data_IF_696008260123
#
_entry.id   IF_696008260123
#
_cell.length_a   1.000
_cell.length_b   1.000
_cell.length_c   1.000
_cell.angle_alpha   90.00
_cell.angle_beta   90.00
_cell.angle_gamma   90.00
#
_symmetry.space_group_name_H-M   'P 1'
#
loop_
_entity.id
_entity.type
_entity.pdbx_description
1 polymer ?
#
# COMPACT_ATOMS: atom_id res chain seq x y z
N UNK A 1 -18.96 -22.52 -4.71
CA UNK A 1 -18.27 -21.22 -4.64
C UNK A 1 -18.72 -20.65 -3.92
N UNK A 2 -18.29 -20.90 -3.09
CA UNK A 2 -18.83 -19.88 -1.19
C UNK A 2 -18.75 -18.94 -1.87
N UNK A 3 -18.96 -17.73 -1.29
CA UNK A 3 -18.64 -16.34 -0.77
C UNK A 3 -17.79 -15.98 -1.98
N UNK A 4 -18.26 -16.10 -3.52
CA UNK A 4 -17.94 -15.51 -4.33
C UNK A 4 -18.20 -14.43 -4.81
N UNK A 5 -19.13 -13.13 -4.55
CA UNK A 5 -19.77 -12.30 -4.42
C UNK A 5 -18.83 -11.24 -3.54
N UNK A 6 -18.33 -11.82 -2.11
CA UNK A 6 -17.71 -11.36 -1.49
C UNK A 6 -16.64 -11.28 -2.22
N UNK A 7 -15.71 -11.91 -2.89
CA UNK A 7 -14.20 -11.81 -3.11
C UNK A 7 -14.23 -10.84 -4.28
N UNK A 8 -15.05 -11.04 -4.83
CA UNK A 8 -15.15 -10.19 -5.94
C UNK A 8 -15.16 -8.85 -5.78
N UNK A 9 -16.53 -8.48 -4.43
CA UNK A 9 -16.37 -7.08 -3.91
C UNK A 9 -14.88 -6.92 -3.11
N UNK A 10 -13.95 -7.54 -2.64
CA UNK A 10 -12.55 -7.73 -2.21
C UNK A 10 -11.86 -7.03 -3.20
N UNK A 11 -11.82 -7.78 -4.21
CA UNK A 11 -10.73 -7.37 -5.52
C UNK A 11 -11.30 -6.38 -6.40
N UNK A 12 -12.41 -5.79 -6.61
CA UNK A 12 -12.99 -4.87 -7.08
C UNK A 12 -12.57 -2.94 -5.86
N UNK A 13 -13.08 -3.19 -4.83
CA UNK A 13 -12.56 -2.54 -3.76
C UNK A 13 -11.23 -1.71 -3.85
N UNK A 14 -10.30 -2.84 -3.55
CA UNK A 14 -9.12 -2.72 -3.27
C UNK A 14 -8.55 -2.37 -4.60
N UNK A 15 -8.34 -2.67 -5.83
CA UNK A 15 -8.55 -2.15 -6.99
C UNK A 15 -8.88 -0.36 -7.11
N UNK A 16 -9.83 0.13 -6.65
CA UNK A 16 -10.26 1.26 -7.19
C UNK A 16 -9.57 2.28 -6.01
N UNK A 17 -9.31 1.90 -4.85
CA UNK A 17 -8.35 2.45 -3.64
C UNK A 17 -7.54 2.89 -4.19
N UNK A 18 -6.68 1.66 -4.40
CA UNK A 18 -5.00 1.62 -4.89
C UNK A 18 -4.50 2.43 -6.09
N UNK A 19 -5.66 2.63 -6.78
CA UNK A 19 -5.75 3.65 -7.73
C UNK A 19 -5.59 4.84 -7.39
N UNK A 20 -6.81 5.45 -6.65
CA UNK A 20 -7.07 6.70 -5.95
C UNK A 20 -5.54 7.01 -4.81
N UNK A 21 -5.08 6.18 -4.23
CA UNK A 21 -4.50 6.39 -3.00
C UNK A 21 -3.24 6.46 -3.75
N UNK A 22 -2.81 6.01 -4.60
CA UNK A 22 -1.33 6.05 -5.25
C UNK A 22 -0.75 7.21 -6.64
N UNK A 23 -2.36 7.54 -6.44
CA UNK A 23 -2.28 9.10 -7.90
C UNK A 23 -1.84 9.88 -7.19
N UNK A 24 -0.83 10.26 -6.17
CA UNK A 24 0.03 11.16 -5.13
C UNK A 24 0.79 11.74 -5.93
N UNK A 25 1.56 11.14 -6.54
CA UNK A 25 2.67 11.87 -7.14
C UNK A 25 2.28 12.53 -8.74
N UNK A 26 1.24 11.76 -9.55
CA UNK A 26 0.64 12.65 -10.48
C UNK A 26 0.52 13.96 -9.75
N UNK A 27 -1.08 14.20 -8.52
CA UNK A 27 -1.40 15.02 -8.40
C UNK A 27 -0.24 16.70 -8.06
N UNK A 28 0.39 15.95 -7.34
CA UNK A 28 2.05 16.98 -6.66
C UNK A 28 2.26 17.55 -8.09
N UNK A 29 2.94 16.70 -8.96
CA UNK A 29 3.21 17.30 -10.38
C UNK A 29 2.18 18.47 -10.60
N UNK A 30 0.73 17.94 -11.26
CA UNK A 30 -0.47 18.25 -11.46
C UNK A 30 -0.70 19.98 -10.72
N UNK A 31 -0.39 19.85 -9.18
CA UNK A 31 -0.92 20.89 -8.85
C UNK A 31 -0.09 22.09 -8.51
N UNK A 32 1.64 21.54 -8.91
CA UNK A 32 2.53 22.90 -9.39
C UNK A 32 2.17 23.63 -10.49
N UNK A 33 2.11 22.52 -11.73
CA UNK A 33 2.17 23.46 -13.07
C UNK A 33 0.60 23.87 -12.88
N UNK A 34 -0.55 23.04 -12.59
CA UNK A 34 -1.98 23.89 -13.37
C UNK A 34 -2.31 25.03 -11.74
N UNK A 35 -2.04 24.71 -10.44
CA UNK A 35 -2.45 25.88 -9.64
C UNK A 35 -1.43 26.52 -8.94
N UNK A 36 -0.24 26.55 -9.52
CA UNK A 36 1.44 27.39 -8.98
C UNK A 36 1.49 27.17 -7.96
N UNK A 37 1.16 26.11 -7.37
CA UNK A 37 1.93 25.49 -5.82
C UNK A 37 2.80 25.50 -5.88
N UNK A 38 3.49 25.79 -4.22
CA UNK A 38 4.75 25.51 -4.19
C UNK A 38 5.58 24.32 -3.61
N UNK A 39 6.61 23.95 -3.90
CA UNK A 39 6.85 22.27 -3.62
C UNK A 39 6.66 22.14 -2.68
N UNK A 40 7.02 22.54 -1.56
CA UNK A 40 6.71 22.44 0.05
C UNK A 40 5.02 21.85 0.06
N UNK A 41 4.26 23.26 -0.55
CA UNK A 41 2.49 23.10 -0.43
C UNK A 41 1.76 21.91 -0.72
N UNK A 42 2.64 21.12 -2.07
CA UNK A 42 2.03 20.40 -2.57
C UNK A 42 2.43 18.86 -1.93
N UNK A 43 3.75 18.76 -1.08
CA UNK A 43 3.92 17.67 -0.32
C UNK A 43 3.29 17.25 0.74
N UNK A 44 2.52 18.80 1.35
CA UNK A 44 1.71 18.36 1.91
C UNK A 44 0.29 17.13 1.96
N UNK A 45 0.33 16.89 0.55
CA UNK A 45 -0.83 16.08 0.29
C UNK A 45 -0.96 14.71 0.78
N UNK A 46 0.36 14.35 0.85
CA UNK A 46 0.52 13.03 1.74
C UNK A 46 0.41 13.09 2.65
N UNK A 47 0.88 13.94 3.73
CA UNK A 47 0.25 14.16 5.13
C UNK A 47 -1.61 13.81 5.21
N UNK A 48 -1.94 14.52 4.07
CA UNK A 48 -3.82 14.62 4.15
C UNK A 48 -3.97 13.42 4.30
N UNK A 49 -3.61 12.62 3.26
CA UNK A 49 -3.74 11.14 2.99
C UNK A 49 -3.28 10.50 4.13
N UNK A 50 -2.08 10.10 4.77
CA UNK A 50 -1.48 9.06 5.82
C UNK A 50 -1.79 9.64 7.48
N UNK A 51 -2.27 10.93 7.59
CA UNK A 51 -2.67 11.11 8.74
C UNK A 51 -4.48 11.18 8.50
N UNK A 52 -4.84 11.03 7.48
CA UNK A 52 -6.43 10.42 7.52
C UNK A 52 -5.96 9.07 7.65
N UNK A 53 -5.79 8.27 6.74
CA UNK A 53 -5.56 6.63 7.08
C UNK A 53 -4.98 6.29 8.65
N UNK A 54 -4.27 6.83 9.29
CA UNK A 54 -3.86 6.70 10.52
C UNK A 54 -4.63 6.93 11.51
N UNK A 55 -5.23 7.94 11.70
CA UNK A 55 -6.67 8.01 12.35
C UNK A 55 -7.58 7.56 12.64
N UNK A 56 -8.51 7.24 11.09
CA UNK A 56 -9.15 6.68 11.00
C UNK A 56 -9.11 4.93 11.13
N UNK A 57 -8.01 4.45 10.91
CA UNK A 57 -8.26 2.97 11.11
C UNK A 57 -7.94 2.71 12.61
N UNK A 58 -7.92 3.52 13.41
CA UNK A 58 -7.31 3.38 14.43
C UNK A 58 -8.77 3.00 15.14
N UNK A 59 -9.61 4.14 14.96
CA UNK A 59 -11.09 4.26 15.44
C UNK A 59 -11.61 3.20 14.76
N UNK A 60 -11.91 3.24 13.31
CA UNK A 60 -12.54 2.34 12.14
C UNK A 60 -12.25 0.78 12.99
N UNK A 61 -11.22 0.23 13.28
CA UNK A 61 -10.57 -1.05 13.21
C UNK A 61 -11.20 -1.71 14.29
N UNK A 62 -12.52 -0.91 15.45
CA UNK A 62 -13.05 -1.08 17.07
C UNK A 62 -14.71 -1.18 16.11
N UNK A 63 -14.93 -0.21 15.52
CA UNK A 63 -16.38 0.07 15.44
C UNK A 63 -16.80 -0.44 14.07
N UNK A 64 -15.90 -0.61 13.43
CA UNK A 64 -16.39 -1.38 11.91
C UNK A 64 -17.09 -3.05 11.61
N UNK A 65 -16.85 -3.20 12.97
CA UNK A 65 -17.78 -4.57 13.05
C UNK A 65 -19.30 -4.42 13.54
N UNK A 66 -19.76 -3.14 14.16
CA UNK A 66 -20.77 -2.71 14.32
C UNK A 66 -21.89 -1.76 13.43
N UNK A 67 -20.86 -1.22 12.73
CA UNK A 67 -21.14 -0.54 11.29
C UNK A 67 -21.91 -1.62 10.07
N UNK A 68 -21.11 -2.98 10.21
CA UNK A 68 -20.94 -3.61 9.30
C UNK A 68 -20.40 -3.60 7.83
N UNK A 69 -19.26 -4.85 7.57
CA UNK A 69 -18.47 -4.17 6.55
C UNK A 69 -18.44 -4.34 5.47
N UNK A 70 -19.81 -4.40 5.28
CA UNK A 70 -20.58 -4.07 3.58
C UNK A 70 -20.79 -2.84 3.74
N UNK A 71 -21.77 -2.21 4.59
CA UNK A 71 -21.93 -1.04 4.77
C UNK A 71 -20.80 0.24 4.78
N UNK A 72 -19.72 -0.35 5.76
CA UNK A 72 -18.51 0.36 5.63
C UNK A 72 -17.93 0.52 4.26
N UNK A 73 -18.05 -0.30 3.52
CA UNK A 73 -17.38 -0.45 2.12
C UNK A 73 -18.32 0.22 1.12
N UNK A 74 -19.69 0.12 1.18
CA UNK A 74 -20.48 1.39 0.40
C UNK A 74 -20.24 2.46 0.61
N UNK A 75 -20.11 3.11 1.79
CA UNK A 75 -19.36 4.50 2.51
C UNK A 75 -18.50 5.07 1.64
N UNK A 76 -17.56 4.08 1.84
CA UNK A 76 -15.98 4.48 1.58
C UNK A 76 -16.22 4.80 0.04
N UNK A 77 -16.73 3.99 -0.59
CA UNK A 77 -16.89 4.14 -2.27
C UNK A 77 -17.64 5.41 -2.44
N UNK A 78 -18.89 5.70 -1.69
CA UNK A 78 -19.44 6.98 -1.82
C UNK A 78 -19.06 8.16 -1.72
N UNK A 79 -18.29 8.22 -0.48
CA UNK A 79 -17.26 9.57 -0.42
C UNK A 79 -16.10 9.74 -1.45
N UNK A 80 -15.39 8.48 -2.43
CA UNK A 80 -14.31 9.21 -3.01
C UNK A 80 -15.49 8.98 -3.98
N UNK A 81 -16.00 8.59 -4.33
CA UNK A 81 -17.22 8.77 -5.80
C UNK A 81 -17.22 10.35 -5.71
N UNK A 82 -17.95 10.91 -4.59
CA UNK A 82 -17.80 12.33 -4.01
C UNK A 82 -17.14 13.46 -4.30
N UNK A 83 -15.79 12.51 -3.87
CA UNK A 83 -14.91 13.09 -3.72
C UNK A 83 -14.11 13.50 -5.44
N UNK A 84 -13.83 12.33 -5.98
CA UNK A 84 -14.01 12.36 -7.60
C UNK A 84 -14.73 13.17 -8.32
N UNK A 85 -15.99 13.39 -7.79
CA UNK A 85 -16.96 14.35 -8.92
C UNK A 85 -16.60 15.65 -8.49
N UNK A 86 -16.09 15.96 -7.09
CA UNK A 86 -15.67 17.30 -6.11
C UNK A 86 -14.51 17.81 -6.70
N UNK A 87 -14.09 17.00 -7.34
CA UNK A 87 -12.16 17.11 -7.45
C UNK A 87 -12.57 17.99 -9.57
N UNK A 88 -13.38 17.34 -10.23
CA UNK A 88 -14.00 17.55 -11.27
C UNK A 88 -14.20 19.01 -11.11
N UNK A 89 -15.10 19.08 -10.81
CA UNK A 89 -16.29 20.53 -10.63
C UNK A 89 -15.27 21.77 -9.80
N UNK A 90 -14.58 21.21 -8.93
CA UNK A 90 -13.94 22.16 -7.97
C UNK A 90 -12.35 22.64 -8.70
N UNK A 91 -12.18 21.44 -9.53
CA UNK A 91 -10.68 22.44 -9.95
C UNK A 91 -9.85 23.35 -9.36
N UNK A 92 -9.31 23.00 -8.18
CA UNK A 92 -8.86 23.81 -7.07
C UNK A 92 -7.96 22.95 -6.25
N UNK A 93 -6.52 23.40 -5.55
CA UNK A 93 -5.77 22.57 -4.86
C UNK A 93 -6.72 22.31 -3.58
N UNK A 94 -7.57 23.19 -2.89
CA UNK A 94 -8.91 22.60 -2.21
C UNK A 94 -9.60 21.61 -2.40
N UNK A 95 -9.97 20.97 -3.55
CA UNK A 95 -10.21 19.94 -4.29
C UNK A 95 -9.31 19.20 -4.07
N UNK A 96 -8.12 19.03 -4.36
CA UNK A 96 -7.07 18.09 -4.24
C UNK A 96 -7.14 17.62 -2.41
N UNK A 97 -6.66 18.47 -2.13
CA UNK A 97 -6.80 17.98 -0.42
C UNK A 97 -7.77 17.29 -0.25
N UNK A 98 -9.19 17.64 -0.26
CA UNK A 98 -10.21 16.87 0.00
C UNK A 98 -10.35 15.53 -0.59
N UNK A 99 -9.67 15.39 -1.97
CA UNK A 99 -9.66 14.06 -2.37
C UNK A 99 -8.75 13.21 -1.67
N UNK A 100 -7.47 13.54 -1.30
CA UNK A 100 -6.55 12.99 -0.56
C UNK A 100 -7.08 12.53 0.90
N UNK A 101 -7.81 13.33 1.92
CA UNK A 101 -8.54 13.01 2.67
C UNK A 101 -9.10 11.89 2.78
N UNK A 102 -10.30 12.12 1.77
CA UNK A 102 -11.35 11.18 1.41
C UNK A 102 -11.02 9.86 1.45
N UNK A 103 -10.07 9.85 0.35
CA UNK A 103 -9.49 8.29 -0.02
C UNK A 103 -8.86 8.00 1.25
N UNK A 104 -8.11 8.54 1.95
CA UNK A 104 -7.40 7.86 3.09
C UNK A 104 -8.22 7.41 4.34
N UNK A 105 -9.46 8.40 4.44
CA UNK A 105 -10.64 7.81 5.35
C UNK A 105 -11.56 6.41 4.70
N UNK A 106 -11.41 6.48 3.33
CA UNK A 106 -12.19 5.91 2.40
C UNK A 106 -11.46 4.21 2.84
N UNK A 107 -10.14 4.59 2.47
CA UNK A 107 -9.15 3.54 2.29
C UNK A 107 -8.82 2.67 3.53
N UNK A 108 -8.96 3.38 5.01
CA UNK A 108 -8.90 2.72 6.18
C UNK A 108 -9.69 2.28 6.65
N UNK A 109 -11.35 2.39 5.98
CA UNK A 109 -12.32 1.86 6.44
C UNK A 109 -12.47 0.39 5.70
N UNK A 110 -11.87 0.82 4.07
CA UNK A 110 -11.93 -0.78 3.11
C UNK A 110 -10.44 -1.72 3.49
N UNK A 111 -9.86 -0.97 4.42
CA UNK A 111 -8.05 -1.91 4.51
C UNK A 111 -8.50 -2.94 5.76
N UNK A 112 -8.97 -2.27 6.74
CA UNK A 112 -9.72 -2.96 8.02
C UNK A 112 -11.10 -3.87 7.46
N UNK A 113 -11.64 -3.43 6.81
CA UNK A 113 -13.08 -4.36 5.95
C UNK A 113 -12.59 -5.19 5.42
N UNK A 114 -11.54 -5.64 4.72
CA UNK A 114 -10.98 -6.16 3.48
C UNK A 114 -10.29 -7.32 4.56
N UNK A 115 -9.24 -7.28 5.29
CA UNK A 115 -8.50 -7.80 5.95
C UNK A 115 -8.92 -8.70 7.10
N UNK A 116 -10.60 -8.26 7.69
CA UNK A 116 -11.34 -8.32 8.67
C UNK A 116 -12.09 -9.96 7.48
N UNK A 117 -12.88 -9.26 6.40
CA UNK A 117 -13.62 -10.24 5.70
C UNK A 117 -12.72 -11.54 5.02
N UNK A 118 -11.37 -11.39 4.98
CA UNK A 118 -10.72 -12.40 4.60
C UNK A 118 -10.70 -13.73 5.35
N UNK A 119 -10.67 -13.37 6.35
CA UNK A 119 -10.94 -14.67 7.63
C UNK A 119 -12.41 -15.18 7.67
N UNK A 120 -13.87 -14.44 7.12
CA UNK A 120 -14.46 -14.88 7.51
C UNK A 120 -14.79 -15.87 5.83
N UNK A 121 -14.48 -16.21 4.51
CA UNK A 121 -14.68 -16.07 3.19
C UNK A 121 -13.44 -17.26 3.28
N UNK A 122 -12.74 -17.44 3.90
CA UNK A 122 -11.46 -18.75 4.02
C UNK A 122 -11.48 -19.85 4.98
N UNK A 123 -11.41 -21.28 4.97
CA UNK A 123 -11.40 -22.16 6.14
C UNK A 123 -10.10 -22.37 6.22
N UNK A 124 -9.10 -22.31 5.52
CA UNK A 124 -7.83 -22.54 5.88
C UNK A 124 -6.81 -21.82 5.83
N UNK A 125 -6.15 -21.63 6.68
CA UNK A 125 -4.48 -20.77 6.19
C UNK A 125 -4.00 -20.77 5.67
N UNK A 126 -3.72 -21.34 4.72
CA UNK A 126 -3.24 -21.40 3.52
C UNK A 126 -3.75 -21.02 2.16
N UNK A 127 -5.38 -21.08 2.65
CA UNK A 127 -6.14 -20.10 1.39
C UNK A 127 -6.42 -18.83 2.11
N UNK A 128 -6.23 -18.59 3.08
CA UNK A 128 -6.29 -17.47 3.75
C UNK A 128 -4.91 -16.40 3.32
N UNK A 129 -3.65 -16.95 3.27
CA UNK A 129 -2.45 -16.29 2.37
C UNK A 129 -2.99 -16.15 1.16
N UNK A 130 -3.41 -17.21 0.69
CA UNK A 130 -3.30 -17.03 -0.85
C UNK A 130 -4.72 -15.96 -1.23
N UNK A 131 -5.65 -15.71 -0.67
CA UNK A 131 -6.38 -15.03 -1.12
C UNK A 131 -5.68 -13.30 -0.70
N UNK A 132 -5.06 -13.36 0.55
CA UNK A 132 -4.40 -12.05 0.94
C UNK A 132 -3.59 -11.86 -0.13
N UNK A 133 -2.43 -12.42 -0.46
CA UNK A 133 -1.81 -12.42 -1.82
C UNK A 133 -2.44 -12.04 -2.97
N UNK A 134 -3.49 -12.35 -3.12
CA UNK A 134 -3.67 -12.02 -4.50
C UNK A 134 -4.39 -10.46 -4.43
N UNK A 135 -5.45 -10.59 -3.50
CA UNK A 135 -5.73 -8.94 -3.21
C UNK A 135 -4.75 -7.80 -3.22
N UNK A 136 -3.43 -7.99 -2.31
CA UNK A 136 -2.29 -7.79 -2.48
C UNK A 136 -2.10 -7.19 -4.14
N UNK A 137 -1.85 -8.45 -4.78
CA UNK A 137 -1.49 -8.24 -6.01
C UNK A 137 -2.23 -7.22 -7.04
N UNK A 138 -3.69 -7.22 -6.93
CA UNK A 138 -4.66 -6.60 -7.70
C UNK A 138 -4.76 -5.32 -7.28
N UNK A 139 -4.03 -4.74 -6.06
CA UNK A 139 -3.60 -2.93 -5.21
C UNK A 139 -2.84 -2.87 -6.21
N UNK A 140 -1.29 -3.70 -6.32
CA UNK A 140 0.22 -3.01 -7.58
C UNK A 140 -0.99 -2.87 -8.63
N UNK A 141 -1.85 -3.96 -9.02
CA UNK A 141 -2.23 -3.62 -10.56
C UNK A 141 -3.10 -1.91 -10.57
N UNK A 142 -3.62 -1.90 -9.68
CA UNK A 142 -4.58 -0.64 -9.47
C UNK A 142 -3.86 0.43 -9.49
N UNK A 143 -2.84 0.44 -8.92
CA UNK A 143 -1.32 1.28 -8.72
C UNK A 143 -0.97 1.59 -10.72
N UNK A 144 -0.39 1.15 -10.68
CA UNK A 144 0.23 0.41 -12.42
C UNK A 144 -1.22 1.10 -13.34
N UNK A 145 -2.25 0.92 -13.08
CA UNK A 145 -3.67 1.41 -13.65
C UNK A 145 -3.40 2.68 -13.42
N UNK A 146 -3.54 3.24 -12.60
CA UNK A 146 -3.61 4.96 -12.09
C UNK A 146 -2.16 5.66 -13.34
N UNK A 147 -1.05 5.11 -13.30
CA UNK A 147 -0.09 5.70 -14.05
C UNK A 147 0.30 4.86 -15.34
N UNK A 148 -0.89 4.32 -15.82
CA UNK A 148 -1.19 4.19 -17.23
C UNK A 148 -1.72 5.18 -18.21
N UNK A 149 -2.98 4.77 -17.16
CA UNK A 149 -4.58 5.67 -17.68
C UNK A 149 -4.59 7.05 -17.57
N UNK A 150 -3.74 7.54 -16.36
CA UNK A 150 -4.50 8.93 -16.15
C UNK A 150 -3.40 9.72 -16.79
N UNK A 151 -2.56 9.40 -17.52
CA UNK A 151 -1.95 10.34 -18.64
C UNK A 151 -2.17 10.24 -19.96
N UNK A 152 -3.19 8.94 -20.04
CA UNK A 152 -3.95 9.73 -21.71
C UNK A 152 -4.99 10.93 -21.62
N UNK A 153 -5.14 11.16 -20.62
CA UNK A 153 -6.03 12.61 -20.04
C UNK A 153 -5.52 13.42 -20.58
N UNK A 154 -4.09 13.57 -20.28
CA UNK A 154 -3.35 14.78 -20.63
C UNK A 154 -3.07 15.26 -22.67
N UNK A 155 -4.01 16.58 -22.42
CA UNK A 155 -4.07 17.36 -23.57
C UNK A 155 -3.67 18.74 -23.86
N UNK A 156 -3.75 19.59 -24.95
CA UNK A 156 -3.64 21.08 -24.68
C UNK A 156 -4.75 21.39 -24.04
N UNK A 157 -5.24 20.78 -23.55
CA UNK A 157 -6.44 21.48 -22.14
C UNK A 157 -5.69 21.50 -20.86
N UNK A 158 -5.40 22.65 -20.35
CA UNK A 158 -4.70 22.14 -18.74
C UNK A 158 -5.80 21.74 -18.30
N UNK A 159 -6.64 21.31 -18.26
CA UNK A 159 -8.21 20.87 -17.25
C UNK A 159 -7.94 19.68 -17.76
N UNK A 160 -7.93 19.34 -18.80
CA UNK A 160 -8.20 17.54 -19.50
C UNK A 160 -7.99 16.76 -18.48
N UNK A 161 -6.92 16.49 -17.85
CA UNK A 161 -6.66 15.81 -16.73
C UNK A 161 -7.35 15.22 -15.24
N UNK A 162 -8.61 16.31 -15.51
CA UNK A 162 -9.52 15.98 -14.39
C UNK A 162 -10.44 15.04 -15.13
N UNK A 163 -10.77 14.80 -16.23
CA UNK A 163 -11.53 13.72 -17.12
C UNK A 163 -11.22 12.29 -16.71
N UNK A 164 -9.72 12.33 -16.13
CA UNK A 164 -9.70 11.15 -15.52
C UNK A 164 -10.48 11.00 -14.24
N UNK A 165 -10.65 11.56 -13.62
CA UNK A 165 -11.35 11.47 -12.45
C UNK A 165 -12.55 11.19 -12.52
N UNK A 166 -13.44 11.90 -13.75
CA UNK A 166 -15.05 11.39 -14.23
C UNK A 166 -14.34 9.49 -14.35
N UNK A 167 -13.69 8.66 -15.03
CA UNK A 167 -13.26 7.87 -15.24
C UNK A 167 -13.58 6.99 -14.04
N UNK A 168 -12.49 7.51 -13.02
CA UNK A 168 -12.78 7.10 -11.64
C UNK A 168 -14.10 6.57 -10.92
N UNK A 169 -15.00 7.91 -11.56
CA UNK A 169 -16.28 7.59 -10.82
C UNK A 169 -17.03 6.74 -11.69
N UNK A 170 -16.51 7.02 -12.29
CA UNK A 170 -17.46 5.92 -13.29
C UNK A 170 -17.31 3.90 -12.59
N UNK A 171 -15.67 3.81 -12.31
CA UNK A 171 -15.59 2.90 -12.05
C UNK A 171 -16.09 2.36 -10.55
N UNK A 172 -15.68 3.29 -9.86
CA UNK A 172 -16.13 3.51 -8.07
C UNK A 172 -18.14 3.33 -7.93
N UNK A 173 -18.70 3.76 -9.07
CA UNK A 173 -19.66 3.35 -9.36
C UNK A 173 -20.68 2.11 -9.90
N UNK A 174 -19.77 1.88 -11.26
CA UNK A 174 -19.52 0.05 -11.15
C UNK A 174 -19.79 -0.57 -10.42
N UNK A 175 -18.23 -0.23 -9.15
CA UNK A 175 -17.62 -1.63 -7.80
C UNK A 175 -19.10 -1.05 -7.02
N UNK A 176 -19.47 -0.13 -6.57
CA UNK A 176 -20.57 0.42 -5.87
C UNK A 176 -22.17 -0.84 -5.89
N UNK A 177 -22.19 -0.73 -7.14
CA UNK A 177 -23.44 -1.00 -7.56
C UNK A 177 -23.32 -2.63 -7.55
N UNK A 178 -22.39 -3.41 -7.96
CA UNK A 178 -21.90 -4.62 -7.74
C UNK A 178 -21.52 -5.28 -6.06
N UNK A 179 -21.06 -3.97 -5.43
CA UNK A 179 -20.77 -4.63 -4.28
C UNK A 179 -22.82 -4.19 -3.56
N UNK A 180 -23.52 -3.42 -3.96
CA UNK A 180 -24.70 -3.17 -3.78
C UNK A 180 -25.65 -4.44 -3.21
N UNK A 181 -25.66 -5.02 -4.48
CA UNK A 181 -25.97 -6.48 -4.85
C UNK A 181 -25.11 -7.99 -4.37
N UNK A 182 -24.06 -7.48 -4.22
CA UNK A 182 -23.68 -8.88 -3.70
C UNK A 182 -24.21 -9.08 -2.15
N UNK A 183 -24.46 -10.75 -1.94
CA UNK A 183 -24.81 -10.87 -0.68
C UNK A 183 -23.64 -11.22 0.42
N UNK A 184 -23.40 -10.41 1.71
CA UNK A 184 -22.72 -10.80 2.45
C UNK A 184 -23.42 -11.66 4.03
N UNK A 185 -23.59 -12.91 3.37
CA UNK A 185 -24.03 -13.67 4.20
C UNK A 185 -22.77 -14.16 5.77
N UNK A 186 -22.55 -12.62 6.42
CA UNK A 186 -21.76 -12.32 7.64
C UNK A 186 -22.04 -12.32 8.75
N UNK A 187 -22.65 -13.16 9.68
CA UNK A 187 -23.12 -12.82 10.78
C UNK A 187 -21.79 -12.36 11.93
N UNK A 188 -22.15 -10.68 12.24
CA UNK A 188 -21.13 -10.89 13.59
C UNK A 188 -21.31 -10.43 14.88
N UNK A 189 -20.67 -11.39 15.54
CA UNK A 189 -21.14 -11.05 16.88
C UNK A 189 -20.91 -9.60 17.46
N UNK A 190 -22.49 -9.07 17.76
CA UNK A 190 -22.52 -7.43 17.99
C UNK A 190 -22.60 -7.55 19.24
N UNK A 191 -21.50 -6.72 20.06
CA UNK A 191 -21.10 -7.07 21.29
C UNK A 191 -21.89 -5.13 21.60
N UNK A 192 -23.20 -4.75 22.61
CA UNK A 192 -23.14 -3.66 22.80
C UNK A 192 -22.02 -2.89 24.20
N UNK A 193 -21.08 -2.73 23.09
CA UNK A 193 -19.97 -2.55 24.14
C UNK A 193 -19.91 -0.60 23.85
N UNK A 194 -19.07 -0.22 25.06
CA UNK A 194 -19.21 1.44 24.00
C UNK A 194 -17.62 1.46 23.63
N UNK A 195 -17.81 2.70 22.48
CA UNK A 195 -16.37 3.06 22.22
C UNK A 195 -15.20 2.69 22.97
N UNK A 196 -15.04 3.55 24.07
CA UNK A 196 -13.79 3.81 24.72
C UNK A 196 -13.43 2.33 25.17
N UNK A 197 -14.50 1.43 25.58
CA UNK A 197 -14.46 -0.16 26.21
C UNK A 197 -13.70 -0.61 25.01
N UNK A 198 -14.02 -0.36 23.83
CA UNK A 198 -13.59 -1.35 22.21
C UNK A 198 -12.15 -0.24 21.68
N UNK A 199 -11.58 0.53 21.95
CA UNK A 199 -10.71 1.36 22.09
C UNK A 199 -9.66 0.53 23.22
N UNK A 200 -10.11 0.37 24.63
CA UNK A 200 -9.34 -0.16 25.56
C UNK A 200 -8.78 -1.50 25.19
N UNK A 201 -9.93 -1.99 24.77
CA UNK A 201 -9.71 -4.08 24.11
C UNK A 201 -9.21 -4.10 23.07
N UNK A 202 -8.65 -2.90 22.33
CA UNK A 202 -8.04 -2.48 21.19
C UNK A 202 -6.08 -2.65 21.57
N UNK A 203 -6.32 -1.35 22.51
CA UNK A 203 -4.64 -1.27 23.21
C UNK A 203 -4.35 -2.55 23.71
N UNK A 204 -5.08 -3.29 24.70
CA UNK A 204 -5.25 -4.68 25.13
C UNK A 204 -4.40 -5.68 24.31
N UNK A 205 -4.82 -5.85 23.22
CA UNK A 205 -4.63 -6.86 22.27
C UNK A 205 -2.52 -6.40 21.84
N UNK A 206 -2.12 -5.11 22.23
CA UNK A 206 -0.54 -5.11 21.92
C UNK A 206 0.32 -5.71 23.29
N UNK A 207 -0.90 -6.05 24.18
CA UNK A 207 -0.08 -6.88 25.01
C UNK A 207 0.25 -8.53 25.00
N UNK A 208 -0.51 -8.73 23.59
CA UNK A 208 -0.10 -9.92 23.15
C UNK A 208 1.24 -10.10 22.30
N UNK A 209 2.08 -11.26 22.53
CA UNK A 209 3.66 -11.03 22.03
C UNK A 209 3.33 -11.23 20.33
N UNK A 210 2.38 -11.57 20.03
CA UNK A 210 2.10 -12.40 18.96
C UNK A 210 1.88 -10.64 18.23
N UNK A 211 1.15 -9.90 18.44
CA UNK A 211 0.31 -8.79 18.13
C UNK A 211 1.94 -7.92 18.08
N UNK A 212 2.10 -7.99 18.91
CA UNK A 212 3.30 -6.76 19.78
C UNK A 212 4.68 -6.83 18.28
N UNK A 213 5.03 -8.03 18.02
CA UNK A 213 5.99 -8.81 17.31
C UNK A 213 5.08 -8.04 15.54
N UNK A 214 4.35 -8.39 15.35
CA UNK A 214 3.38 -8.03 14.22
C UNK A 214 3.89 -6.25 13.79
N UNK A 215 3.43 -5.99 15.20
CA UNK A 215 3.18 -4.10 14.69
C UNK A 215 4.42 -3.81 14.84
N UNK A 216 5.53 -4.00 15.36
CA UNK A 216 7.03 -4.07 14.67
C UNK A 216 7.62 -4.23 13.44
N UNK A 217 6.82 -5.47 12.90
CA UNK A 217 7.38 -6.11 11.59
C UNK A 217 7.03 -4.84 10.62
N UNK A 218 5.42 -4.66 10.52
CA UNK A 218 4.35 -4.07 9.80
C UNK A 218 5.15 -2.64 9.80
N UNK A 219 5.64 -2.01 10.72
CA UNK A 219 6.34 -0.86 11.67
C UNK A 219 7.52 -0.53 9.83
N UNK A 220 8.40 -1.53 10.43
CA UNK A 220 9.78 -1.69 9.67
C UNK A 220 9.37 -2.03 8.32
N UNK A 221 8.53 -2.85 8.06
CA UNK A 221 8.51 -3.32 6.87
C UNK A 221 7.66 -2.02 5.91
N UNK A 222 6.80 -1.87 6.04
CA UNK A 222 6.15 -0.51 5.31
C UNK A 222 7.27 0.67 5.46
N UNK A 223 8.23 1.09 6.37
CA UNK A 223 9.26 2.16 6.63
C UNK A 223 10.52 1.67 5.16
N UNK A 224 10.37 0.09 4.85
CA UNK A 224 11.66 0.06 4.37
C UNK A 224 10.64 -0.07 2.81
N UNK A 225 9.00 -0.63 2.36
CA UNK A 225 8.41 -0.26 1.59
C UNK A 225 8.57 0.85 0.49
N UNK A 226 8.30 2.03 1.85
CA UNK A 226 7.84 3.12 1.38
C UNK A 226 9.10 4.20 0.65
N UNK A 227 10.03 3.77 2.04
CA UNK A 227 11.44 5.03 1.95
C UNK A 227 12.05 4.24 0.14
N UNK A 228 11.90 3.05 -0.10
CA UNK A 228 12.62 2.64 -1.50
C UNK A 228 11.61 3.07 -2.71
N UNK A 229 10.41 2.91 -2.57
CA UNK A 229 9.21 3.61 -3.40
C UNK A 229 9.06 5.20 -3.29
N UNK A 230 9.11 5.57 -2.56
CA UNK A 230 9.21 7.24 -2.85
C UNK A 230 10.18 7.78 -3.62
N UNK A 231 12.09 7.24 -3.09
CA UNK A 231 12.92 8.05 -3.10
C UNK A 231 13.81 7.33 -4.66
N UNK A 232 13.00 5.87 -5.11
CA UNK A 232 13.22 5.64 -6.39
C UNK A 232 13.37 6.25 -7.49
N UNK A 233 12.35 7.05 -7.88
CA UNK A 233 12.43 8.40 -8.99
C UNK A 233 13.80 9.32 -8.84
N UNK A 234 14.11 9.42 -7.83
CA UNK A 234 15.11 10.66 -7.28
C UNK A 234 16.32 9.92 -7.78
N UNK A 235 16.53 8.62 -7.20
CA UNK A 235 17.92 7.71 -6.99
C UNK A 235 17.96 7.84 -8.56
N UNK A 236 17.32 7.11 -9.77
CA UNK A 236 16.90 7.18 -10.86
C UNK A 236 17.92 8.26 -11.48
N UNK A 237 17.26 9.80 -10.86
CA UNK A 237 17.02 10.98 -11.94
C UNK A 237 18.74 11.49 -11.48
N UNK A 238 19.25 11.36 -10.26
CA UNK A 238 19.95 11.88 -9.62
C UNK A 238 21.67 10.85 -9.72
N UNK A 239 21.09 9.47 -9.45
CA UNK A 239 22.61 8.83 -9.59
C UNK A 239 22.49 8.27 -10.23
N UNK A 240 21.75 8.24 -11.12
CA UNK A 240 21.86 7.19 -12.65
C UNK A 240 21.96 8.18 -13.74
N UNK A 241 21.57 9.46 -13.66
CA UNK A 241 21.41 10.69 -14.59
C UNK A 241 20.66 10.06 -15.40
N UNK A 242 19.55 9.91 -15.24
CA UNK A 242 18.37 9.19 -16.27
C UNK A 242 17.22 10.83 -16.04
N UNK A 243 17.27 11.28 -17.35
CA UNK A 243 15.96 11.79 -17.84
C UNK A 243 14.85 11.95 -16.67
N UNK A 244 14.23 13.04 -16.50
CA UNK A 244 13.30 12.75 -15.14
C UNK A 244 12.26 11.88 -15.13
N UNK A 245 11.79 12.38 -17.14
CA UNK A 245 10.46 11.75 -17.61
C UNK A 245 10.80 10.09 -17.20
N UNK A 246 11.74 9.66 -17.88
CA UNK A 246 11.88 8.05 -17.58
C UNK A 246 12.46 7.55 -16.46
N UNK A 247 13.18 8.37 -15.72
CA UNK A 247 13.32 8.41 -14.36
C UNK A 247 12.07 8.15 -13.56
N UNK A 248 10.95 8.57 -13.77
CA UNK A 248 10.01 8.47 -13.28
C UNK A 248 8.88 7.13 -13.65
N UNK A 249 9.11 7.06 -14.96
CA UNK A 249 8.40 5.92 -15.44
C UNK A 249 9.41 3.97 -15.48
N UNK A 250 10.62 4.31 -15.04
CA UNK A 250 11.02 2.91 -14.37
C UNK A 250 10.48 3.18 -12.97
N UNK A 251 10.16 3.79 -12.42
CA UNK A 251 9.48 3.37 -11.05
C UNK A 251 8.24 2.12 -11.43
N UNK A 252 7.53 2.38 -12.32
CA UNK A 252 6.06 1.34 -12.96
C UNK A 252 7.15 -0.06 -12.76
N UNK A 253 8.49 -0.42 -13.03
CA UNK A 253 9.20 -1.69 -13.06
C UNK A 253 9.24 -2.23 -11.72
N UNK A 254 9.25 -1.50 -10.37
CA UNK A 254 9.31 -2.04 -8.83
C UNK A 254 7.99 -2.13 -8.88
N UNK A 255 6.71 -1.35 -9.55
CA UNK A 255 4.95 -2.14 -8.65
C UNK A 255 4.63 -2.98 -9.55
N UNK A 256 5.71 -3.40 -10.40
CA UNK A 256 4.93 -4.47 -11.78
C UNK A 256 5.70 -5.51 -10.83
N UNK A 257 7.29 -5.38 -10.36
CA UNK A 257 7.79 -6.49 -9.64
C UNK A 257 7.36 -6.61 -8.16
N UNK A 258 6.76 -5.30 -7.33
CA UNK A 258 5.51 -6.06 -6.06
C UNK A 258 4.45 -6.65 -6.60
N UNK A 259 3.81 -6.35 -7.97
CA UNK A 259 2.59 -7.32 -8.41
C UNK A 259 2.99 -8.89 -8.29
N UNK A 260 3.94 -9.28 -9.47
CA UNK A 260 4.54 -10.77 -9.59
C UNK A 260 4.70 -11.10 -8.50
N UNK A 261 5.66 -10.62 -7.94
CA UNK A 261 6.03 -11.00 -6.32
C UNK A 261 5.04 -11.28 -5.30
N UNK A 262 3.62 -10.77 -4.94
CA UNK A 262 2.56 -11.05 -4.48
C UNK A 262 2.08 -12.17 -5.14
N UNK A 263 1.95 -12.47 -6.76
CA UNK A 263 0.96 -13.12 -7.57
C UNK A 263 1.76 -14.04 -7.00
N UNK A 264 2.94 -14.62 -7.53
CA UNK A 264 3.89 -15.73 -7.39
C UNK A 264 3.76 -16.21 -5.83
N UNK A 265 3.80 -15.63 -4.91
CA UNK A 265 3.63 -16.13 -3.48
C UNK A 265 2.31 -16.68 -3.39
N UNK A 266 1.37 -15.87 -4.02
CA UNK A 266 0.14 -16.81 -3.75
C UNK A 266 -0.18 -18.03 -4.34
N UNK A 267 0.93 -18.10 -5.45
CA UNK A 267 0.58 -19.65 -5.88
C UNK A 267 1.73 -20.67 -5.10
N UNK A 268 2.87 -20.21 -4.37
CA UNK A 268 3.10 -20.98 -4.00
C UNK A 268 3.24 -21.42 -2.83
N UNK A 269 2.57 -20.59 -1.79
CA UNK A 269 2.20 -20.79 -0.45
C UNK A 269 1.39 -22.01 -0.09
N UNK A 270 0.62 -22.76 -0.48
CA UNK A 270 0.18 -23.91 -0.45
C UNK A 270 1.57 -24.94 -0.81
N UNK A 271 2.31 -24.72 -1.19
CA UNK A 271 3.13 -25.85 -1.60
C UNK A 271 4.95 -25.61 -0.81
N UNK A 272 5.08 -24.33 -0.02
CA UNK A 272 5.85 -24.27 0.38
C UNK A 272 5.58 -23.52 1.61
N UNK A 273 5.95 -24.03 2.90
CA UNK A 273 5.59 -23.03 4.01
C UNK A 273 6.06 -21.31 4.36
N UNK A 274 5.09 -20.40 4.50
CA UNK A 274 5.28 -19.39 4.25
C UNK A 274 6.29 -18.40 5.28
N UNK A 275 6.94 -19.20 6.21
CA UNK A 275 8.51 -18.43 6.74
C UNK A 275 9.33 -18.71 5.61
N UNK A 276 9.74 -19.93 5.42
CA UNK A 276 10.73 -19.87 3.74
C UNK A 276 10.29 -18.66 2.82
N UNK A 277 9.44 -18.92 2.58
CA UNK A 277 9.23 -17.46 1.38
C UNK A 277 9.34 -16.56 1.90
N UNK A 278 9.30 -16.27 3.04
CA UNK A 278 9.51 -15.03 3.70
C UNK A 278 10.75 -14.65 4.22
N UNK A 279 11.42 -15.70 4.38
CA UNK A 279 12.92 -15.20 5.10
C UNK A 279 14.05 -15.27 3.30
N UNK A 280 13.48 -16.47 2.11
CA UNK A 280 14.47 -15.98 0.89
C UNK A 280 13.90 -14.54 0.24
N UNK A 281 12.96 -14.16 0.61
CA UNK A 281 12.22 -12.79 -0.07
C UNK A 281 13.10 -11.79 0.64
N UNK A 282 13.02 -11.96 2.27
CA UNK A 282 13.69 -10.77 2.79
C UNK A 282 15.69 -10.95 2.55
N UNK A 283 15.81 -12.01 2.69
CA UNK A 283 17.93 -11.86 2.37
C UNK A 283 17.65 -12.01 0.71
N UNK A 284 16.75 -12.25 -0.30
CA UNK A 284 17.24 -11.56 -1.38
C UNK A 284 17.13 -10.23 -1.81
N UNK A 285 16.20 -9.95 -1.35
CA UNK A 285 15.82 -8.45 -1.18
C UNK A 285 17.63 -7.53 -0.90
N UNK A 286 17.89 -8.31 0.65
CA UNK A 286 19.11 -7.69 0.97
C UNK A 286 20.66 -7.58 0.26
N UNK A 287 20.81 -8.55 -0.48
CA UNK A 287 21.67 -9.11 -1.37
C UNK A 287 21.53 -8.26 -2.87
N UNK A 288 20.31 -7.90 -3.17
CA UNK A 288 20.27 -7.02 -4.02
C UNK A 288 20.56 -5.44 -4.18
N UNK A 289 20.23 -5.35 -2.69
CA UNK A 289 20.85 -3.90 -2.46
C UNK A 289 22.64 -3.67 -2.01
N UNK A 290 22.65 -5.04 -1.79
CA UNK A 290 24.35 -5.06 -1.82
C UNK A 290 25.42 -5.09 -2.83
N UNK A 291 24.49 -6.07 -3.90
CA UNK A 291 24.88 -5.99 -5.13
C UNK A 291 24.80 -4.76 -6.18
N UNK A 292 23.35 -4.28 -6.14
CA UNK A 292 23.41 -3.76 -6.65
C UNK A 292 23.21 -2.11 -6.75
N UNK A 293 23.70 -1.15 -5.91
CA UNK A 293 23.91 -0.28 -4.91
C UNK A 293 25.42 -0.10 -5.30
N UNK A 294 26.32 -0.91 -5.47
CA UNK A 294 27.67 -0.91 -5.62
C UNK A 294 27.80 -0.46 -7.18
N UNK A 295 27.16 -1.28 -7.71
CA UNK A 295 26.97 -0.90 -9.87
C UNK A 295 26.61 0.63 -10.26
N UNK A 296 26.01 1.11 -9.39
CA UNK A 296 25.80 2.78 -9.34
C UNK A 296 26.69 3.57 -9.13
N UNK A 297 27.96 3.04 -8.51
CA UNK A 297 29.06 3.87 -8.37
C UNK A 297 30.06 4.01 -9.51
N UNK A 298 29.67 3.29 -10.58
CA UNK A 298 30.09 2.90 -11.68
C UNK A 298 29.14 3.42 -13.13
N UNK A 299 28.26 4.10 -13.36
CA UNK A 299 27.54 4.80 -14.06
C UNK A 299 28.16 5.77 -14.84
N UNK A 300 28.48 6.31 -16.15
CA UNK A 300 28.58 7.63 -16.76
C UNK A 300 28.07 8.41 -16.16
N UNK A 301 28.32 9.62 -16.36
CA UNK A 301 28.10 10.78 -15.84
C UNK A 301 27.63 12.01 -17.09
N UNK A 302 27.28 11.15 -18.43
CA UNK A 302 26.29 11.11 -19.10
C UNK A 302 24.57 10.89 -18.79
N UNK A 303 24.08 11.92 -19.50
CA UNK A 303 22.40 11.60 -18.89
C UNK A 303 21.89 11.21 -20.08
N UNK A 304 21.03 10.01 -19.52
CA UNK A 304 20.58 8.83 -20.57
C UNK A 304 18.89 9.46 -20.37
N UNK A 305 18.84 9.70 -21.94
CA UNK A 305 17.12 10.26 -22.23
C UNK A 305 16.92 9.01 -23.12
N UNK A 306 17.48 7.73 -23.41
CA UNK A 306 16.58 6.50 -24.02
C UNK A 306 16.32 5.46 -23.75
N UNK A 307 15.39 4.70 -23.94
CA UNK A 307 15.68 3.60 -22.73
C UNK A 307 16.91 2.44 -23.18
N UNK A 308 17.17 2.24 -25.06
CA UNK A 308 18.33 1.49 -24.73
C UNK A 308 20.10 1.97 -24.32
N UNK A 309 20.03 3.02 -23.75
CA UNK A 309 21.20 3.63 -22.97
C UNK A 309 21.08 3.48 -21.84
N UNK A 310 20.25 2.67 -21.01
CA UNK A 310 20.01 2.65 -19.62
C UNK A 310 20.72 2.01 -18.91
N UNK A 311 20.95 1.93 -17.88
CA UNK A 311 21.81 1.50 -17.08
C UNK A 311 21.68 -0.12 -15.98
N UNK A 312 21.74 -1.13 -16.43
CA UNK A 312 21.59 -2.28 -15.52
C UNK A 312 20.85 -2.30 -14.37
N UNK A 313 21.48 -1.05 -13.24
CA UNK A 313 21.02 -0.88 -12.41
C UNK A 313 19.71 -0.55 -12.38
N UNK A 314 19.28 0.24 -13.40
CA UNK A 314 17.95 0.71 -13.29
C UNK A 314 16.67 0.17 -13.36
N UNK A 315 17.03 -1.43 -13.75
CA UNK A 315 16.10 -2.68 -14.15
C UNK A 315 16.79 -3.80 -13.03
N UNK A 316 17.80 -3.70 -12.26
CA UNK A 316 17.86 -4.74 -10.83
C UNK A 316 17.37 -3.90 -9.84
N UNK A 317 17.42 -2.98 -9.82
CA UNK A 317 17.19 -2.12 -8.33
C UNK A 317 15.65 -2.32 -8.21
N UNK A 318 14.62 -2.22 -9.09
CA UNK A 318 13.69 -2.15 -9.14
C UNK A 318 13.14 -3.47 -8.86
N UNK A 319 13.51 -4.66 -8.90
CA UNK A 319 13.32 -5.94 -8.94
C UNK A 319 13.37 -6.50 -7.33
N UNK A 320 13.84 -5.40 -6.74
CA UNK A 320 13.93 -5.76 -4.90
C UNK A 320 12.31 -6.09 -4.71
N UNK A 321 11.12 -5.33 -5.39
CA UNK A 321 10.31 -5.64 -5.27
C UNK A 321 9.09 -6.65 -5.18
N UNK A 322 10.08 -7.79 -5.87
CA UNK A 322 10.03 -9.32 -6.12
C UNK A 322 10.11 -10.01 -4.77
N UNK A 323 11.10 -9.81 -4.20
CA UNK A 323 11.76 -10.51 -2.94
C UNK A 323 10.95 -9.62 -1.77
N UNK A 324 10.88 -8.41 -1.58
CA UNK A 324 10.05 -7.65 -0.16
C UNK A 324 8.80 -8.07 -0.95
N UNK A 325 7.79 -8.22 -1.78
CA UNK A 325 6.26 -8.30 -1.88
C UNK A 325 5.56 -9.29 -1.49
N UNK A 326 6.16 -10.69 -1.27
CA UNK A 326 5.63 -11.64 -0.19
C UNK A 326 5.66 -11.01 1.23
N UNK A 327 6.34 -10.24 2.03
CA UNK A 327 6.82 -10.81 3.13
C UNK A 327 5.04 -9.60 4.22
N UNK A 328 4.07 -8.77 3.79
CA UNK A 328 3.54 -8.40 4.05
C UNK A 328 2.75 -9.31 4.28
N UNK A 329 2.02 -9.56 2.65
CA UNK A 329 0.70 -10.28 2.85
C UNK A 329 0.73 -11.70 3.62
N UNK A 330 1.98 -12.26 3.73
CA UNK A 330 2.13 -13.45 4.27
C UNK A 330 2.19 -13.27 5.76
N UNK A 331 2.58 -12.28 5.92
CA UNK A 331 2.61 -11.99 7.81
C UNK A 331 1.17 -11.49 8.17
N UNK A 332 0.64 -10.51 7.91
CA UNK A 332 -0.83 -10.10 7.51
C UNK A 332 -1.58 -10.92 7.87
N UNK A 333 -1.60 -12.15 6.98
CA UNK A 333 -2.50 -13.35 6.99
C UNK A 333 -1.86 -14.63 8.39
N UNK A 334 -0.52 -14.48 8.28
CA UNK A 334 -0.56 -15.61 9.41
C UNK A 334 -0.91 -15.04 10.46
N UNK A 335 -0.78 -14.08 11.16
CA UNK A 335 -0.98 -13.40 12.49
C UNK A 335 -2.71 -13.11 12.61
N UNK A 336 -3.35 -12.66 11.49
CA UNK A 336 -4.96 -12.90 11.17
C UNK A 336 -5.63 -14.53 11.55
N UNK A 337 -5.04 -15.04 10.66
CA UNK A 337 -5.68 -16.38 11.02
C UNK A 337 -4.75 -17.54 12.60
N UNK A 338 -3.82 -17.17 13.07
CA UNK A 338 -3.29 -17.32 14.72
C UNK A 338 -4.37 -16.37 15.61
N UNK A 339 -5.38 -15.91 15.27
CA UNK A 339 -6.12 -15.12 16.07
C UNK A 339 -7.96 -15.01 15.64
N UNK A 340 -8.25 -15.17 16.93
CA UNK A 340 -9.76 -15.16 16.31
C UNK A 340 -10.68 -14.14 15.49
N UNK A 341 -11.49 -14.61 14.47
CA UNK A 341 -11.86 -13.96 14.01
C UNK A 341 -12.79 -12.77 14.44
N UNK A 342 -13.28 -12.65 15.68
CA UNK A 342 -13.35 -11.43 16.18
C UNK A 342 -12.49 -10.33 16.72
N UNK A 343 -11.66 -10.46 16.77
CA UNK A 343 -10.37 -9.51 16.91
C UNK A 343 -9.60 -9.04 15.01
N UNK A 344 -9.99 -9.46 14.21
CA UNK A 344 -9.68 -9.38 13.19
C UNK A 344 -9.61 -7.61 12.53
N UNK A 345 -10.85 -7.41 12.77
CA UNK A 345 -10.99 -6.00 12.41
C UNK A 345 -10.11 -4.51 13.27
N UNK A 346 -10.16 -5.58 14.91
CA UNK A 346 -9.11 -4.39 15.48
C UNK A 346 -7.82 -4.96 15.58
N UNK A 347 -6.92 -5.87 14.85
CA UNK A 347 -5.76 -6.11 14.44
C UNK A 347 -5.41 -5.36 12.94
N UNK A 348 -6.46 -5.92 11.93
CA UNK A 348 -6.38 -4.79 10.58
C UNK A 348 -5.75 -3.00 10.83
N UNK A 349 -6.89 -2.55 11.70
CA UNK A 349 -6.73 -1.06 12.39
C UNK A 349 -5.28 -0.84 13.15
N UNK A 350 -5.05 -1.73 14.18
CA UNK A 350 -3.62 -1.68 14.22
C UNK A 350 -2.69 -1.50 13.50
N UNK A 351 -2.29 -2.65 12.01
CA UNK A 351 -1.76 -3.08 11.02
C UNK A 351 -1.89 -2.06 10.59
N UNK A 352 -2.81 -0.89 9.96
CA UNK A 352 -2.89 0.18 9.64
C UNK A 352 -2.17 1.31 9.35
N UNK A 353 -2.70 1.07 11.23
CA UNK A 353 -1.71 2.84 11.92
C UNK A 353 -0.45 2.79 11.91
N UNK A 354 -0.16 1.79 11.96
CA UNK A 354 1.38 1.44 12.04
C UNK A 354 2.57 1.59 11.59
N UNK A 355 1.53 0.65 9.84
CA UNK A 355 2.40 0.79 8.50
C UNK A 355 2.18 2.07 7.65
N UNK A 356 1.25 2.43 8.34
CA UNK A 356 0.88 4.31 8.28
C UNK A 356 2.21 5.01 8.63
N UNK A 357 2.36 4.80 10.14
CA UNK A 357 3.21 5.06 10.64
C UNK A 357 4.82 5.16 10.04
N UNK A 358 5.15 3.55 9.66
CA UNK A 358 6.34 3.33 9.23
C UNK A 358 6.13 4.24 7.84
N UNK A 359 5.94 4.10 7.24
CA UNK A 359 5.84 4.20 5.54
C UNK A 359 6.27 5.63 5.93
N UNK A 360 5.52 6.89 6.59
CA UNK A 360 5.68 8.31 6.57
C UNK A 360 7.47 8.29 6.86
N UNK A 361 7.56 7.33 8.13
CA UNK A 361 8.70 7.99 8.59
C UNK A 361 9.44 7.35 7.98
N UNK A 362 9.68 6.32 6.78
CA UNK A 362 11.07 5.60 5.81
C UNK A 362 10.59 6.83 4.96
N UNK A 363 9.93 7.29 4.47
CA UNK A 363 9.84 8.40 3.22
C UNK A 363 10.83 9.45 3.97
N UNK A 364 10.56 9.97 5.03
CA UNK A 364 11.20 10.76 5.94
C UNK A 364 12.54 10.96 5.87
N UNK A 365 12.66 9.66 6.44
CA UNK A 365 14.14 9.66 7.04
C UNK A 365 15.41 9.36 5.85
N UNK A 366 14.61 8.84 4.91
CA UNK A 366 15.63 8.85 3.33
C UNK A 366 15.53 9.86 2.60
N UNK A 367 14.62 10.11 2.66
CA UNK A 367 14.33 11.76 1.76
C UNK A 367 15.65 13.05 3.08
N UNK A 368 15.43 12.89 3.95
CA UNK A 368 16.36 13.89 4.36
C UNK A 368 18.12 13.62 4.76
N UNK A 369 18.02 12.19 4.62
CA UNK A 369 19.95 11.68 4.31
C UNK A 369 20.05 11.38 2.84
N UNK A 370 19.11 11.37 2.03
CA UNK A 370 19.23 11.63 0.54
C UNK A 370 20.57 12.65 0.02
N UNK A 371 20.05 13.70 0.44
CA UNK A 371 21.46 14.64 0.10
C UNK A 371 22.25 15.18 0.82
N UNK A 372 22.36 14.01 1.98
CA UNK A 372 23.60 14.14 2.84
C UNK A 372 24.39 13.08 2.37
N UNK A 373 23.83 11.66 2.58
CA UNK A 373 24.29 10.79 1.84
C UNK A 373 25.07 10.14 0.20
N UNK A 374 24.05 10.76 -0.73
CA UNK A 374 23.88 10.16 -1.74
C UNK A 374 23.04 9.14 -2.14
N UNK A 375 22.39 9.33 -3.26
CA UNK A 375 21.90 7.90 -3.82
C UNK A 375 22.27 6.54 -3.36
N UNK A 376 23.64 6.49 -3.31
CA UNK A 376 24.06 5.40 -3.84
C UNK A 376 24.65 4.86 -2.14
N UNK A 377 24.31 5.63 -1.28
CA UNK A 377 24.75 5.36 0.11
C UNK A 377 23.78 5.60 1.34
N UNK A 378 22.27 6.34 0.77
CA UNK A 378 21.50 6.08 1.55
C UNK A 378 20.23 4.52 1.73
N UNK A 379 20.43 3.98 0.30
CA UNK A 379 19.86 3.13 0.56
C UNK A 379 20.20 1.67 1.24
N UNK A 380 21.21 1.90 1.78
CA UNK A 380 21.84 0.89 2.57
C UNK A 380 21.39 1.17 3.92
N UNK A 381 20.87 2.15 4.26
CA UNK A 381 20.13 2.69 5.45
C UNK A 381 18.70 1.19 5.85
N UNK A 382 18.27 0.46 4.75
CA UNK A 382 17.24 0.02 4.41
C UNK A 382 17.47 -1.24 4.99
N UNK A 383 18.61 -1.98 5.12
CA UNK A 383 19.24 -3.03 5.50
C UNK A 383 19.30 -3.28 7.28
N UNK A 384 19.02 -2.19 7.99
CA UNK A 384 18.94 -1.86 9.14
C UNK A 384 17.50 -2.18 9.70
N UNK A 385 16.37 -1.44 8.97
CA UNK A 385 15.26 -2.15 9.33
C UNK A 385 14.70 -3.72 8.69
N UNK A 386 15.49 -4.16 7.59
CA UNK A 386 15.16 -5.73 7.11
C UNK A 386 16.25 -6.46 8.55
N UNK A 387 17.11 -5.90 9.33
CA UNK A 387 17.35 -7.01 10.33
C UNK A 387 16.61 -7.18 11.29
N UNK A 388 16.07 -6.17 11.52
CA UNK A 388 14.61 -5.73 12.59
C UNK A 388 13.94 -7.37 12.10
N UNK A 389 13.47 -6.69 10.75
CA UNK A 389 12.35 -7.47 9.95
C UNK A 389 12.56 -9.04 10.40
N UNK A 390 13.65 -9.60 10.08
CA UNK A 390 14.73 -11.04 10.08
C UNK A 390 14.33 -11.66 11.82
N UNK A 391 14.42 -10.79 12.75
CA UNK A 391 14.38 -11.44 13.85
C UNK A 391 13.08 -11.19 14.27
N UNK A 392 11.73 -10.42 13.64
CA UNK A 392 10.41 -10.33 14.08
C UNK A 392 9.94 -11.73 13.13
N UNK A 393 10.43 -12.27 11.94
CA UNK A 393 10.17 -13.32 11.67
C UNK A 393 10.95 -14.20 12.12
N UNK A 394 11.83 -14.79 13.04
CA UNK A 394 11.84 -15.85 14.09
C UNK A 394 10.94 -15.88 15.15
N UNK A 395 10.47 -14.53 15.58
CA UNK A 395 9.59 -14.67 16.90
C UNK A 395 8.56 -15.33 16.15
N UNK A 396 7.70 -14.40 15.11
CA UNK A 396 6.59 -14.54 14.46
C UNK A 396 6.09 -16.28 14.39
N UNK A 397 7.66 -16.70 13.57
CA UNK A 397 7.22 -17.94 13.79
C UNK A 397 7.58 -19.07 14.60
N UNK A 398 8.00 -18.37 16.10
CA UNK A 398 7.75 -19.21 17.20
C UNK A 398 6.39 -19.23 18.01
N UNK A 399 5.67 -18.09 17.93
CA UNK A 399 4.43 -17.86 18.81
C UNK A 399 3.26 -18.29 17.41
N UNK A 400 3.35 -18.36 16.48
CA UNK A 400 2.41 -19.12 15.50
C UNK A 400 2.35 -20.51 15.16
N UNK A 401 3.50 -21.22 16.15
CA UNK A 401 3.21 -22.64 17.01
C UNK A 401 2.60 -22.73 17.94
N UNK A 402 3.24 -22.07 18.56
CA UNK A 402 2.58 -22.42 20.26
C UNK A 402 1.00 -21.87 20.38
#
# INVERSE_FOLDING_TARGET
>A
MKHLGIKISLFLIYFVFAALLNSVGILVERSQEVYEVAKGDAAYLELFKDLSIALVSFVIGTFLPKLGYKKGMLISLALVFFGCIGMYFGNSFWSVKILFAVTGIGFAIVKVAVYALIGYVTDEKDDHRRLMSFIETVFMVGIIFMYVVFPLFYNDDPNGWLRGYLLMAGIIAIAFTIILFSKFDIEVDQKNTSIAQDIRAMLRLFLNPIVYVFAIFAFFYVMTEQGIMTWLPTFNKETLNINPKLATQMAVILMASFAVGRFVTGLLVKKIKWIYIAITGLLGSAILVLIVLPMANNVPDMQVNTLGNLPLVSFLFPMIGLFLAPLYPLISSTVLSATDKKHHSALAGILTFVSALGGTLGSVIIGNLFDLLGGNKVFYLSLIPMAIILVALFRLNRLAKS
#
